data_IF_359757734062
#
_entry.id   IF_359757734062
#
_cell.length_a   1.000
_cell.length_b   1.000
_cell.length_c   1.000
_cell.angle_alpha   90.00
_cell.angle_beta   90.00
_cell.angle_gamma   90.00
#
_symmetry.space_group_name_H-M   'P 1'
#
loop_
_entity.id
_entity.type
_entity.pdbx_description
1 polymer ?
#
# COMPACT_ATOMS: atom_id res chain seq x y z
N UNK A 1 -34.20 -5.80 38.14
CA UNK A 1 -33.79 -4.33 37.50
C UNK A 1 -32.37 -4.40 37.88
N UNK A 2 -31.81 -4.72 37.38
CA UNK A 2 -31.26 -3.88 35.92
C UNK A 2 -30.27 -2.43 35.62
N UNK A 3 -29.39 -3.37 36.06
CA UNK A 3 -27.83 -2.97 36.53
C UNK A 3 -27.31 -2.44 34.52
N UNK A 4 -27.81 -1.31 33.93
CA UNK A 4 -27.55 -1.08 32.67
C UNK A 4 -26.34 -0.48 33.00
N UNK A 5 -25.02 -0.81 32.11
CA UNK A 5 -23.74 -0.79 31.74
C UNK A 5 -23.55 0.76 30.93
N UNK A 6 -23.11 1.78 31.01
CA UNK A 6 -23.02 2.31 30.02
C UNK A 6 -21.43 2.23 29.62
N UNK A 7 -21.72 1.75 28.07
CA UNK A 7 -20.34 1.62 27.25
C UNK A 7 -19.68 2.30 27.05
N UNK A 8 -18.33 2.76 27.10
CA UNK A 8 -17.50 4.22 26.74
C UNK A 8 -16.91 4.71 27.17
N UNK A 9 -16.92 5.22 28.83
CA UNK A 9 -16.34 6.50 29.45
C UNK A 9 -14.79 6.42 28.96
N UNK A 10 -14.20 7.83 28.58
CA UNK A 10 -13.13 8.15 28.23
C UNK A 10 -12.52 7.96 29.64
N UNK A 11 -11.43 7.31 29.41
CA UNK A 11 -10.74 6.91 30.86
C UNK A 11 -9.90 8.40 31.00
N UNK A 12 -10.42 9.47 31.78
CA UNK A 12 -9.96 10.81 32.16
C UNK A 12 -9.10 9.87 33.16
N UNK A 13 -7.49 10.98 33.15
CA UNK A 13 -6.43 10.90 33.88
C UNK A 13 -5.77 12.00 34.32
N UNK A 14 -5.51 11.26 36.23
CA UNK A 14 -5.01 12.70 36.82
C UNK A 14 -3.60 12.88 36.15
N UNK A 15 -3.93 14.40 35.99
CA UNK A 15 -2.79 15.12 34.98
C UNK A 15 -1.85 15.78 36.34
N UNK A 16 -2.30 16.17 37.25
CA UNK A 16 -1.81 16.82 38.43
C UNK A 16 -2.52 16.61 39.97
N UNK A 17 -1.43 16.94 40.93
CA UNK A 17 -2.06 17.46 42.11
C UNK A 17 -1.81 18.63 42.83
N UNK A 18 -2.69 19.81 43.01
CA UNK A 18 -2.13 20.69 43.88
C UNK A 18 -1.76 20.84 45.57
N UNK A 19 -1.21 21.24 45.98
CA UNK A 19 -1.08 21.27 47.58
C UNK A 19 -1.52 22.76 47.45
N UNK A 20 -2.22 23.37 48.60
CA UNK A 20 -3.32 24.50 48.85
C UNK A 20 -2.84 24.36 50.62
N UNK A 21 -2.09 25.72 50.83
CA UNK A 21 -1.90 25.95 51.90
C UNK A 21 -3.48 27.04 52.20
N UNK A 22 -4.49 26.68 52.98
CA UNK A 22 -3.77 26.54 54.91
C UNK A 22 -4.21 25.15 55.64
N UNK A 23 -3.81 25.02 56.72
CA UNK A 23 -3.47 23.57 57.82
C UNK A 23 -4.99 22.77 57.51
N UNK A 24 -6.42 23.36 57.02
CA UNK A 24 -7.41 22.55 57.61
C UNK A 24 -7.70 21.73 55.85
N UNK A 25 -7.09 22.22 54.72
CA UNK A 25 -7.66 21.43 53.89
C UNK A 25 -6.73 21.02 53.34
N UNK A 26 -5.83 19.76 53.36
CA UNK A 26 -4.89 19.26 52.49
C UNK A 26 -5.04 18.29 51.31
N UNK A 27 -6.34 18.03 51.20
CA UNK A 27 -6.29 17.40 49.78
C UNK A 27 -6.50 18.11 48.42
N UNK A 28 -5.36 17.83 47.54
CA UNK A 28 -5.27 18.85 46.75
C UNK A 28 -6.45 18.44 45.45
N UNK A 29 -6.82 19.34 44.44
CA UNK A 29 -7.79 18.95 44.01
C UNK A 29 -7.27 18.55 42.54
N UNK A 30 -7.86 17.28 42.10
CA UNK A 30 -7.58 15.93 41.48
C UNK A 30 -8.09 16.47 40.40
N UNK A 31 -7.04 17.18 39.07
CA UNK A 31 -7.64 17.15 38.04
C UNK A 31 -7.91 16.36 36.96
N UNK A 32 -8.84 15.70 36.11
CA UNK A 32 -9.05 14.87 35.29
C UNK A 32 -8.94 15.80 33.79
N UNK A 33 -7.82 15.00 32.95
CA UNK A 33 -8.33 15.66 31.77
C UNK A 33 -8.06 14.58 30.39
N UNK A 34 -9.13 14.98 29.59
CA UNK A 34 -8.96 13.93 28.36
C UNK A 34 -7.52 14.28 27.50
N UNK A 35 -6.77 13.41 28.01
CA UNK A 35 -5.44 13.61 27.25
C UNK A 35 -5.23 12.87 25.48
N UNK A 36 -5.00 13.13 24.89
CA UNK A 36 -4.46 12.78 23.28
C UNK A 36 -3.75 11.24 23.67
N UNK A 37 -4.02 10.21 23.13
CA UNK A 37 -3.49 9.00 22.97
C UNK A 37 -3.08 8.75 21.46
N UNK A 38 -2.17 8.03 21.42
CA UNK A 38 -1.41 7.50 20.10
C UNK A 38 -2.76 6.29 19.58
N UNK A 39 -3.19 5.96 20.71
CA UNK A 39 -4.28 4.74 20.48
C UNK A 39 -5.79 5.30 19.82
N UNK A 40 -5.80 6.47 20.28
CA UNK A 40 -6.91 7.34 20.38
C UNK A 40 -7.27 7.14 18.67
N UNK A 41 -5.99 7.32 17.74
CA UNK A 41 -6.36 7.71 16.61
C UNK A 41 -7.40 6.75 15.50
N UNK A 42 -7.13 5.50 15.82
CA UNK A 42 -8.74 4.40 15.70
C UNK A 42 -9.63 5.11 15.75
N UNK A 43 -10.58 5.35 16.69
CA UNK A 43 -11.49 5.83 17.09
C UNK A 43 -11.55 7.36 16.23
N UNK A 44 -10.33 8.38 16.11
CA UNK A 44 -10.55 9.46 14.88
C UNK A 44 -10.92 9.38 13.93
N UNK A 45 -10.44 8.65 13.49
CA UNK A 45 -10.49 8.20 11.88
C UNK A 45 -11.64 7.04 11.47
N UNK A 46 -12.53 6.42 12.48
CA UNK A 46 -13.65 5.71 12.37
C UNK A 46 -14.67 7.50 12.32
N UNK A 47 -14.56 8.26 13.53
CA UNK A 47 -15.52 9.44 13.38
C UNK A 47 -15.07 10.50 12.06
N UNK A 48 -14.29 10.26 11.05
CA UNK A 48 -14.28 10.73 9.95
C UNK A 48 -14.41 9.55 8.34
N UNK A 49 -15.11 8.98 9.33
CA UNK A 49 -15.55 7.90 8.11
C UNK A 49 -14.40 6.75 7.56
N UNK A 50 -13.45 6.92 7.97
CA UNK A 50 -12.05 6.53 7.15
C UNK A 50 -11.83 4.84 8.07
N UNK A 51 -13.04 3.74 7.31
CA UNK A 51 -13.18 2.42 8.39
C UNK A 51 -11.54 1.77 8.27
N UNK A 52 -11.16 1.65 6.83
CA UNK A 52 -9.99 0.92 6.08
C UNK A 52 -8.82 1.62 7.39
N UNK A 53 -8.46 2.61 6.89
CA UNK A 53 -7.50 3.07 7.88
C UNK A 53 -7.72 3.02 9.72
N UNK A 54 -8.47 3.13 10.13
CA UNK A 54 -9.00 2.89 11.63
C UNK A 54 -8.68 1.21 11.87
N UNK A 55 -9.44 0.84 10.71
CA UNK A 55 -8.86 -0.75 10.69
C UNK A 55 -7.52 -1.33 10.53
N UNK A 56 -6.86 -0.83 9.81
CA UNK A 56 -5.20 -1.16 9.93
C UNK A 56 -4.58 -0.59 10.92
N UNK A 57 -5.15 0.93 11.27
CA UNK A 57 -4.18 1.15 12.37
C UNK A 57 -4.29 0.44 13.66
N UNK A 58 -5.40 -0.34 13.72
CA UNK A 58 -6.28 -1.13 14.93
C UNK A 58 -5.71 -2.46 14.82
N UNK A 59 -5.54 -3.10 13.71
CA UNK A 59 -4.37 -4.34 13.34
C UNK A 59 -3.02 -3.76 13.81
N UNK A 60 -2.46 -2.86 13.60
CA UNK A 60 -1.05 -2.38 13.86
C UNK A 60 -1.00 -2.49 15.63
N UNK A 61 -1.74 -1.67 15.90
CA UNK A 61 -1.69 -1.68 17.43
C UNK A 61 -1.78 -2.94 18.00
N UNK A 62 -2.68 -3.88 17.34
CA UNK A 62 -2.55 -5.11 18.17
C UNK A 62 -1.83 -6.10 17.43
N UNK A 63 -0.89 -5.67 16.74
CA UNK A 63 0.12 -7.18 16.38
C UNK A 63 1.36 -7.13 17.30
N UNK A 64 2.09 -8.05 17.35
CA UNK A 64 3.45 -8.12 18.10
C UNK A 64 4.17 -7.05 17.68
N UNK A 65 5.15 -6.45 17.88
CA UNK A 65 6.19 -5.59 18.11
C UNK A 65 7.22 -5.74 16.94
N UNK A 66 6.76 -5.57 15.56
CA UNK A 66 7.80 -5.75 14.61
C UNK A 66 8.24 -4.56 13.33
N UNK A 67 9.28 -4.24 13.39
CA UNK A 67 9.61 -3.72 12.58
C UNK A 67 11.00 -3.85 10.43
N UNK A 68 9.74 -4.02 9.81
CA UNK A 68 10.14 -4.11 8.62
C UNK A 68 11.10 -3.52 8.20
N UNK A 69 12.39 -4.42 7.38
CA UNK A 69 13.42 -4.17 7.11
C UNK A 69 13.42 -3.44 5.65
N UNK A 70 14.47 -2.65 4.84
CA UNK A 70 14.18 -2.19 4.15
C UNK A 70 14.22 -2.74 2.90
N UNK A 71 14.38 -4.14 2.48
CA UNK A 71 14.36 -5.05 1.56
C UNK A 71 12.79 -5.52 1.41
N UNK A 72 12.14 -6.12 2.42
CA UNK A 72 11.06 -5.94 2.87
C UNK A 72 10.09 -4.74 2.55
N UNK A 73 10.24 -3.53 2.65
CA UNK A 73 9.74 -2.54 2.20
C UNK A 73 9.40 -2.99 0.97
N UNK A 74 10.18 -2.64 0.36
CA UNK A 74 10.46 -2.52 -0.96
C UNK A 74 10.15 -3.60 -1.89
N UNK A 75 10.04 -4.93 -1.60
CA UNK A 75 9.32 -6.11 -2.07
C UNK A 75 10.08 -7.05 -2.43
N UNK A 76 11.62 -6.87 -2.19
CA UNK A 76 12.67 -8.05 -2.63
C UNK A 76 12.54 -9.47 -2.13
N UNK A 77 12.19 -9.27 -0.66
CA UNK A 77 11.39 -10.27 0.17
C UNK A 77 9.63 -11.16 -0.17
N UNK A 78 9.59 -12.04 -0.36
CA UNK A 78 8.48 -12.47 -1.11
C UNK A 78 7.61 -12.60 0.22
N UNK A 79 6.57 -12.20 0.02
CA UNK A 79 5.47 -11.78 0.87
C UNK A 79 5.11 -12.97 2.05
N UNK A 80 5.30 -14.40 1.18
CA UNK A 80 4.55 -15.73 2.16
C UNK A 80 5.84 -15.65 2.88
N UNK A 81 7.05 -15.69 2.93
CA UNK A 81 8.06 -15.33 3.84
C UNK A 81 7.46 -15.01 5.60
N UNK A 82 6.66 -14.02 5.61
CA UNK A 82 6.06 -13.64 6.97
C UNK A 82 4.78 -13.85 7.15
N UNK A 83 5.00 -13.83 8.49
CA UNK A 83 4.18 -14.40 9.45
C UNK A 83 2.38 -14.22 8.94
N UNK A 84 1.59 -14.78 8.95
CA UNK A 84 -0.01 -14.42 8.69
C UNK A 84 -0.78 -12.98 9.41
N UNK A 85 0.17 -13.09 10.19
CA UNK A 85 -0.68 -12.06 11.29
C UNK A 85 -0.13 -10.52 11.03
N UNK A 86 0.92 -10.39 10.49
CA UNK A 86 1.53 -9.40 9.42
C UNK A 86 1.33 -9.37 7.91
N UNK A 87 -0.04 -10.13 7.63
CA UNK A 87 -0.26 -9.72 6.25
C UNK A 87 -1.89 -9.55 6.46
N UNK A 88 -2.04 -8.22 6.08
CA UNK A 88 -3.32 -8.24 5.66
C UNK A 88 -3.56 -8.07 3.59
N UNK A 89 -4.70 -8.91 3.95
CA UNK A 89 -4.88 -9.46 2.20
C UNK A 89 -6.50 -9.35 2.09
N UNK A 90 -7.16 -8.84 2.95
CA UNK A 90 -8.81 -8.97 2.63
C UNK A 90 -9.16 -7.87 3.36
N UNK A 91 -8.86 -6.37 4.06
CA UNK A 91 -9.13 -5.15 4.01
C UNK A 91 -9.97 -4.61 2.69
N UNK A 92 -8.05 -4.42 2.39
CA UNK A 92 -7.91 -3.46 0.96
C UNK A 92 -8.76 -4.05 -0.13
N UNK A 93 -10.00 -3.54 -1.03
CA UNK A 93 -9.81 -4.48 -2.37
C UNK A 93 -9.83 -3.57 -3.12
N UNK A 94 -9.83 -4.08 -4.61
CA UNK A 94 -9.52 -3.23 -5.75
C UNK A 94 -10.87 -2.58 -6.18
N UNK A 95 -12.06 -3.09 -5.68
CA UNK A 95 -13.72 -2.57 -6.02
C UNK A 95 -13.35 -1.01 -4.95
N UNK A 96 -12.91 -1.24 -3.53
CA UNK A 96 -13.40 0.28 -2.73
C UNK A 96 -11.79 0.77 -3.46
N UNK A 97 -10.85 0.51 -3.32
CA UNK A 97 -9.70 1.27 -3.82
C UNK A 97 -10.15 2.12 -5.44
N UNK A 98 -10.91 1.50 -5.90
CA UNK A 98 -11.24 2.16 -7.67
C UNK A 98 -12.56 2.98 -7.52
N UNK A 99 -13.16 2.90 -6.20
CA UNK A 99 -14.02 3.67 -5.89
C UNK A 99 -13.88 5.24 -5.76
N UNK A 100 -12.38 5.45 -5.09
CA UNK A 100 -11.74 6.79 -5.02
C UNK A 100 -11.52 7.56 -7.02
N UNK A 101 -12.15 8.16 -7.15
CA UNK A 101 -11.95 8.67 -8.45
C UNK A 101 -10.37 8.84 -9.04
N UNK A 102 -9.07 8.85 -8.14
CA UNK A 102 -7.99 9.79 -8.68
C UNK A 102 -7.41 7.99 -8.78
N UNK A 103 -8.02 7.15 -8.12
CA UNK A 103 -6.87 5.66 -7.99
C UNK A 103 -7.67 4.94 -9.27
N UNK A 104 -8.98 5.01 -9.35
CA UNK A 104 -9.64 5.13 -10.68
C UNK A 104 -8.46 5.17 -12.21
N UNK A 105 -7.96 7.05 -12.02
CA UNK A 105 -7.57 7.62 -13.08
C UNK A 105 -6.27 6.68 -13.67
N UNK A 106 -5.52 6.67 -12.42
CA UNK A 106 -4.55 5.87 -12.68
C UNK A 106 -4.19 4.64 -12.77
N UNK A 107 -5.08 3.44 -12.51
CA UNK A 107 -6.06 2.39 -12.87
C UNK A 107 -6.14 2.23 -14.44
N UNK A 108 -7.15 2.75 -14.45
CA UNK A 108 -7.00 2.95 -16.16
C UNK A 108 -6.14 3.93 -17.25
N UNK A 109 -5.11 4.51 -16.60
CA UNK A 109 -3.78 5.15 -17.53
C UNK A 109 -3.08 3.63 -17.68
N UNK A 110 -2.85 2.60 -16.98
CA UNK A 110 -1.63 1.85 -16.71
C UNK A 110 -2.19 0.51 -18.28
N UNK A 111 -3.37 0.88 -18.72
CA UNK A 111 -3.73 0.19 -19.99
C UNK A 111 -3.44 1.03 -20.62
N UNK A 112 -2.75 1.93 -20.96
CA UNK A 112 -2.70 3.02 -22.17
C UNK A 112 -3.90 3.48 -23.07
N UNK A 113 -3.67 4.25 -23.87
CA UNK A 113 -4.58 5.05 -24.62
C UNK A 113 -4.30 5.47 -25.99
N UNK A 114 -5.42 5.73 -26.90
CA UNK A 114 -5.25 5.87 -28.03
C UNK A 114 -6.41 6.55 -29.10
N UNK A 115 -5.92 7.68 -29.15
CA UNK A 115 -6.44 8.55 -30.23
C UNK A 115 -6.32 9.05 -31.13
N UNK A 116 -6.65 9.49 -32.20
CA UNK A 116 -6.31 10.65 -33.12
C UNK A 116 -4.89 11.09 -33.46
N UNK A 117 -4.52 11.44 -32.50
CA UNK A 117 -3.30 12.40 -32.15
C UNK A 117 -1.67 11.86 -31.19
N UNK A 118 -2.54 10.64 -30.61
CA UNK A 118 -1.19 9.93 -29.80
C UNK A 118 -1.69 8.34 -29.22
N UNK A 119 -1.18 7.73 -29.27
CA UNK A 119 -0.91 6.48 -28.96
C UNK A 119 0.43 6.32 -27.84
N UNK A 120 -0.32 5.91 -26.26
CA UNK A 120 0.62 5.53 -25.17
C UNK A 120 0.34 4.17 -24.95
N UNK A 121 0.83 3.45 -24.96
CA UNK A 121 1.13 2.06 -25.55
C UNK A 121 1.17 1.86 -23.58
N UNK A 122 0.41 0.59 -22.75
CA UNK A 122 -0.16 0.32 -21.38
C UNK A 122 1.31 -0.19 -21.02
N UNK A 123 1.22 0.40 -19.74
CA UNK A 123 3.01 0.46 -18.79
C UNK A 123 3.72 -1.21 -19.20
N UNK A 124 2.73 -2.24 -18.84
CA UNK A 124 3.43 -3.61 -19.54
C UNK A 124 3.70 -4.00 -20.26
N UNK A 125 3.91 -3.31 -21.20
CA UNK A 125 4.39 -3.46 -22.64
C UNK A 125 5.62 -3.31 -22.96
N UNK A 126 6.31 -2.38 -21.76
CA UNK A 126 7.83 -2.18 -21.90
C UNK A 126 8.63 -3.14 -21.57
N UNK A 127 10.22 -2.96 -21.85
CA UNK A 127 10.92 -3.85 -22.18
C UNK A 127 11.51 -4.46 -20.85
N UNK A 128 11.46 -4.05 -19.61
CA UNK A 128 11.85 -3.94 -18.30
C UNK A 128 10.74 -4.83 -18.27
N UNK A 129 9.32 -4.61 -18.20
CA UNK A 129 8.35 -6.18 -17.37
C UNK A 129 8.57 -6.71 -18.78
N UNK A 130 8.94 -6.70 -20.04
CA UNK A 130 8.68 -7.92 -20.86
C UNK A 130 10.01 -8.95 -20.27
N UNK A 131 11.15 -8.11 -20.17
CA UNK A 131 12.19 -9.05 -19.67
C UNK A 131 12.11 -9.68 -18.17
N UNK A 132 11.33 -8.64 -17.30
CA UNK A 132 10.84 -10.16 -16.13
C UNK A 132 10.17 -11.03 -15.94
N UNK A 133 8.89 -10.89 -16.99
CA UNK A 133 8.35 -11.83 -17.49
C UNK A 133 9.37 -13.22 -18.26
N UNK A 134 9.61 -12.76 -19.18
CA UNK A 134 10.86 -14.07 -19.65
C UNK A 134 11.50 -14.58 -18.70
N UNK A 135 12.04 -13.85 -17.57
CA UNK A 135 12.56 -14.18 -16.73
C UNK A 135 12.21 -15.46 -15.78
N UNK A 136 10.98 -15.04 -15.64
CA UNK A 136 10.00 -15.96 -14.69
C UNK A 136 9.24 -16.75 -15.55
N UNK A 137 8.70 -16.90 -16.80
CA UNK A 137 9.00 -18.23 -17.46
C UNK A 137 9.88 -18.90 -17.88
N UNK A 138 11.43 -18.68 -17.80
CA UNK A 138 12.47 -19.48 -17.90
C UNK A 138 12.24 -20.02 -16.93
N UNK A 139 12.17 -19.89 -15.77
CA UNK A 139 12.20 -20.14 -13.85
C UNK A 139 11.29 -20.89 -13.65
N UNK A 140 10.00 -21.23 -14.44
CA UNK A 140 9.06 -21.94 -14.78
C UNK A 140 8.69 -22.95 -15.61
N UNK A 141 10.29 -22.96 -16.53
CA UNK A 141 9.86 -24.01 -17.25
C UNK A 141 9.20 -23.91 -18.61
N UNK A 142 8.81 -22.59 -19.00
CA UNK A 142 7.59 -22.66 -20.14
C UNK A 142 8.22 -22.59 -21.75
N UNK A 143 9.59 -22.45 -21.46
CA UNK A 143 9.90 -22.75 -22.67
C UNK A 143 10.48 -23.91 -23.42
N UNK A 144 9.13 -25.02 -23.80
CA UNK A 144 9.38 -25.83 -23.97
C UNK A 144 8.85 -26.23 -25.96
N UNK A 145 9.26 -27.52 -25.81
CA UNK A 145 8.67 -27.69 -27.78
C UNK A 145 7.14 -27.98 -27.85
N UNK A 146 6.12 -27.77 -26.45
CA UNK A 146 4.97 -27.76 -26.73
C UNK A 146 4.30 -26.46 -26.24
N UNK A 147 3.16 -25.84 -26.69
CA UNK A 147 2.40 -24.73 -26.14
C UNK A 147 2.27 -25.03 -24.44
N UNK A 148 2.61 -24.22 -23.78
CA UNK A 148 2.61 -24.13 -22.29
C UNK A 148 1.76 -23.18 -21.53
N UNK A 149 0.95 -23.22 -20.65
CA UNK A 149 0.28 -22.08 -20.26
C UNK A 149 1.04 -21.63 -18.70
N UNK A 150 0.81 -20.29 -18.94
CA UNK A 150 1.19 -19.70 -17.31
C UNK A 150 0.45 -18.50 -17.07
N UNK A 151 0.33 -18.04 -15.46
CA UNK A 151 -0.31 -17.15 -14.97
C UNK A 151 -1.70 -18.02 -14.48
N UNK A 152 -1.92 -18.11 -13.69
CA UNK A 152 -3.49 -18.15 -12.84
C UNK A 152 -3.81 -17.00 -12.21
N UNK A 153 -4.81 -16.24 -12.49
CA UNK A 153 -5.49 -14.93 -12.13
C UNK A 153 -6.46 -15.21 -11.17
N UNK A 154 -7.24 -16.71 -10.78
CA UNK A 154 -7.72 -17.02 -9.55
C UNK A 154 -6.85 -17.19 -8.36
N UNK A 155 -5.61 -17.11 -8.57
CA UNK A 155 -4.93 -16.74 -7.22
C UNK A 155 -4.89 -15.65 -6.51
N UNK A 156 -4.33 -16.02 -5.05
CA UNK A 156 -4.25 -14.70 -4.20
C UNK A 156 -2.79 -13.74 -5.08
N UNK A 157 -3.33 -12.54 -4.61
CA UNK A 157 -2.35 -11.47 -4.88
C UNK A 157 -1.22 -12.20 -4.63
N UNK A 158 -0.88 -12.81 -2.97
CA UNK A 158 -0.02 -12.93 -2.61
C UNK A 158 1.08 -14.02 -3.28
N UNK A 159 0.06 -14.89 -3.80
CA UNK A 159 0.99 -15.79 -4.65
C UNK A 159 1.78 -15.84 -6.07
N UNK A 160 0.77 -14.58 -6.72
CA UNK A 160 0.72 -13.88 -7.98
C UNK A 160 1.97 -12.92 -7.72
N UNK A 161 2.32 -12.32 -6.77
CA UNK A 161 3.72 -11.35 -6.45
C UNK A 161 4.76 -11.96 -6.39
N UNK A 162 4.64 -13.47 -6.52
CA UNK A 162 5.94 -14.53 -6.33
C UNK A 162 6.34 -15.20 -7.69
N UNK A 163 5.02 -15.65 -8.16
CA UNK A 163 4.90 -16.12 -9.30
C UNK A 163 5.16 -15.40 -10.56
N UNK A 164 3.63 -14.92 -11.20
CA UNK A 164 3.55 -13.81 -12.20
C UNK A 164 3.22 -12.36 -12.50
N UNK A 165 3.99 -11.76 -11.07
CA UNK A 165 3.93 -10.30 -11.18
C UNK A 165 4.80 -9.82 -12.12
N UNK A 166 4.88 -9.25 -13.38
CA UNK A 166 6.09 -8.62 -14.19
C UNK A 166 6.36 -6.97 -14.63
N UNK A 167 5.39 -6.56 -13.58
CA UNK A 167 5.23 -4.65 -13.65
C UNK A 167 4.68 -4.29 -12.53
N UNK A 168 4.90 -3.04 -11.80
CA UNK A 168 4.92 -2.73 -10.96
C UNK A 168 4.22 -0.86 -11.46
N UNK A 169 3.39 -0.23 -10.91
CA UNK A 169 2.91 1.39 -11.04
C UNK A 169 2.82 1.81 -9.53
N UNK A 170 3.29 2.48 -9.36
CA UNK A 170 3.66 3.45 -7.86
C UNK A 170 2.60 4.65 -8.16
N UNK A 171 1.72 4.36 -7.03
CA UNK A 171 0.25 6.13 -7.13
C UNK A 171 1.41 6.78 -5.81
N UNK A 172 1.93 7.85 -6.02
CA UNK A 172 1.75 9.10 -5.43
C UNK A 172 0.81 9.98 -4.72
N UNK A 173 0.39 9.74 -3.63
CA UNK A 173 -0.84 10.50 -3.56
C UNK A 173 0.03 12.03 -2.68
N UNK A 174 1.31 12.39 -2.73
CA UNK A 174 2.01 13.71 -3.11
C UNK A 174 1.27 14.95 -3.42
N UNK A 175 0.63 14.83 -4.31
CA UNK A 175 -0.52 15.42 -5.14
C UNK A 175 -1.27 16.11 -4.51
N UNK A 176 -1.54 15.48 -3.47
CA UNK A 176 -3.02 16.22 -2.34
C UNK A 176 -2.57 16.93 -1.24
N UNK A 177 -1.02 16.08 -0.73
CA UNK A 177 -0.52 16.98 0.07
C UNK A 177 -0.06 18.39 -0.54
N UNK A 178 0.33 18.81 -1.80
CA UNK A 178 0.92 20.01 -2.31
C UNK A 178 -0.65 20.65 -2.85
N UNK A 179 -1.98 19.84 -3.22
CA UNK A 179 -3.24 20.73 -3.11
C UNK A 179 -3.74 21.03 -1.42
N UNK A 180 -3.43 20.51 -0.02
CA UNK A 180 -3.45 21.08 0.99
C UNK A 180 -2.91 21.83 1.25
N UNK A 181 -1.58 22.28 0.71
CA UNK A 181 -1.03 23.34 0.83
C UNK A 181 -1.53 24.94 0.22
N UNK A 182 -1.78 24.22 -0.81
CA UNK A 182 -2.70 25.70 -1.52
C UNK A 182 -4.24 26.07 -1.13
N UNK A 183 -4.65 25.33 -0.67
CA UNK A 183 -6.32 25.34 0.24
C UNK A 183 -6.26 25.95 1.78
N UNK A 184 -4.90 26.34 2.31
CA UNK A 184 -4.38 27.06 3.42
C UNK A 184 -4.30 27.96 3.24
N UNK A 185 -4.24 28.37 2.17
CA UNK A 185 -4.59 30.33 1.93
C UNK A 185 -6.43 30.39 1.87
N UNK A 186 -7.22 29.30 2.29
CA UNK A 186 -8.30 29.70 1.72
C UNK A 186 -9.32 29.17 2.67
N UNK A 187 -9.01 28.22 3.92
CA UNK A 187 -10.60 27.86 4.87
C UNK A 187 -10.28 26.60 4.66
N UNK A 188 -10.09 25.23 3.23
CA UNK A 188 -10.65 24.87 2.78
C UNK A 188 -9.60 23.51 3.36
N UNK A 189 -10.35 22.96 3.99
CA UNK A 189 -9.55 21.60 4.74
C UNK A 189 -9.05 20.54 3.33
N UNK A 190 -7.66 19.74 3.19
CA UNK A 190 -7.26 18.70 2.31
C UNK A 190 -8.23 18.03 2.03
N UNK A 191 -8.34 17.88 0.78
CA UNK A 191 -9.52 16.30 0.34
C UNK A 191 -8.53 15.13 1.01
N UNK A 192 -7.91 15.35 2.59
CA UNK A 192 -7.94 13.80 2.91
C UNK A 192 -9.07 12.88 2.96
N UNK A 193 -8.53 11.58 3.12
CA UNK A 193 -9.70 10.59 2.96
C UNK A 193 -9.56 9.36 3.79
N UNK A 194 -10.08 8.13 3.23
CA UNK A 194 -9.84 6.58 4.17
C UNK A 194 -8.49 6.00 3.35
N UNK A 195 -8.33 6.65 1.98
CA UNK A 195 -7.35 6.10 0.83
C UNK A 195 -5.82 6.44 1.33
N UNK A 196 -5.81 7.67 1.80
CA UNK A 196 -4.76 8.60 2.69
C UNK A 196 -4.29 8.01 3.68
N UNK A 197 -5.29 7.76 4.63
CA UNK A 197 -4.95 7.38 6.22
C UNK A 197 -4.67 5.75 5.76
N UNK A 198 -5.43 4.69 4.51
CA UNK A 198 -5.21 3.33 4.50
C UNK A 198 -3.42 3.01 4.06
N UNK A 199 -3.62 3.76 2.78
CA UNK A 199 -2.33 3.36 1.98
C UNK A 199 -1.71 4.43 1.53
N UNK A 200 -2.22 5.79 1.22
CA UNK A 200 -0.90 6.99 1.05
C UNK A 200 -0.54 6.49 -0.34
N UNK A 201 1.07 6.31 -0.32
CA UNK A 201 1.36 5.63 -1.25
C UNK A 201 1.50 4.51 -1.48
N UNK A 202 0.89 4.06 -2.30
CA UNK A 202 1.15 2.19 -2.52
C UNK A 202 1.42 1.44 -4.55
N UNK A 203 1.51 0.45 -4.38
CA UNK A 203 1.91 0.63 -5.83
C UNK A 203 1.27 -1.00 -6.52
N UNK A 204 0.50 -0.64 -7.64
CA UNK A 204 -0.51 -1.76 -8.31
C UNK A 204 0.73 -1.96 -9.05
N UNK A 205 0.74 -3.81 -8.83
CA UNK A 205 1.50 -4.84 -9.45
C UNK A 205 0.54 -5.55 -10.29
N UNK A 206 1.04 -6.02 -11.17
CA UNK A 206 0.80 -6.30 -12.53
C UNK A 206 1.22 -7.61 -12.71
N UNK A 207 -0.14 -8.79 -12.84
CA UNK A 207 0.61 -10.17 -12.92
C UNK A 207 0.08 -10.60 -14.54
N UNK A 208 0.13 -11.59 -14.83
CA UNK A 208 0.13 -11.86 -16.60
C UNK A 208 -0.50 -13.32 -16.64
N UNK A 209 -1.48 -13.72 -17.36
CA UNK A 209 -1.54 -15.05 -17.94
C UNK A 209 -2.10 -15.14 -19.02
N UNK A 210 -1.50 -16.17 -19.65
CA UNK A 210 -1.38 -16.26 -21.13
C UNK A 210 -0.73 -17.96 -21.42
N UNK A 211 0.02 -18.00 -22.90
CA UNK A 211 0.76 -18.93 -23.02
C UNK A 211 2.26 -18.47 -24.27
N UNK A 212 2.92 -19.38 -23.79
CA UNK A 212 3.83 -19.63 -24.75
C UNK A 212 3.99 -20.44 -25.32
N UNK A 213 4.05 -20.42 -26.84
CA UNK A 213 3.79 -21.43 -28.46
C UNK A 213 5.28 -21.35 -28.98
N UNK A 214 5.59 -22.18 -29.01
CA UNK A 214 6.70 -22.38 -29.86
C UNK A 214 6.72 -22.45 -31.59
N UNK A 215 7.36 -21.55 -31.84
CA UNK A 215 7.57 -21.86 -33.93
C UNK A 215 9.09 -22.59 -34.16
N UNK A 216 8.49 -23.38 -34.70
CA UNK A 216 8.98 -24.86 -35.33
C UNK A 216 9.60 -24.59 -36.57
N UNK A 217 10.78 -24.63 -37.37
CA UNK A 217 11.54 -24.70 -38.38
C UNK A 217 11.59 -25.81 -38.54
N UNK A 218 11.50 -26.71 -39.82
CA UNK A 218 12.24 -27.69 -40.61
C UNK A 218 13.75 -27.11 -40.97
N UNK A 219 15.16 -28.10 -40.17
CA UNK A 219 16.29 -27.67 -41.17
C UNK A 219 16.40 -28.83 -41.81
N UNK A 220 16.79 -29.08 -43.50
CA UNK A 220 17.29 -30.01 -43.85
C UNK A 220 18.96 -30.08 -44.18
N UNK A 221 19.80 -30.90 -43.93
CA UNK A 221 21.07 -30.87 -44.00
C UNK A 221 21.34 -32.20 -44.21
N UNK A 222 22.49 -32.49 -44.99
CA UNK A 222 23.20 -34.00 -45.51
C UNK A 222 21.89 -35.03 -45.57
N UNK A 223 20.51 -34.75 -45.83
CA UNK A 223 19.23 -35.62 -46.20
C UNK A 223 18.96 -36.10 -44.95
N UNK A 224 19.29 -35.30 -43.84
CA UNK A 224 18.50 -35.08 -42.63
C UNK A 224 17.40 -34.03 -42.11
N UNK A 225 16.45 -34.47 -42.27
CA UNK A 225 15.59 -33.25 -41.33
C UNK A 225 15.44 -33.12 -40.24
N UNK A 226 15.63 -31.72 -39.37
CA UNK A 226 15.72 -32.06 -37.74
C UNK A 226 14.48 -30.45 -37.79
N UNK A 227 13.94 -30.87 -36.51
CA UNK A 227 13.05 -29.78 -36.15
C UNK A 227 13.58 -28.84 -35.42
N UNK A 228 13.86 -27.64 -35.20
CA UNK A 228 14.60 -26.58 -34.26
C UNK A 228 13.04 -25.31 -33.96
N UNK A 229 13.23 -24.97 -32.66
CA UNK A 229 12.48 -23.77 -32.36
C UNK A 229 12.62 -22.78 -33.16
N UNK A 230 12.63 -22.16 -33.50
CA UNK A 230 13.01 -20.72 -34.30
C UNK A 230 12.45 -18.99 -33.88
N UNK A 231 11.39 -19.45 -32.83
CA UNK A 231 11.44 -19.05 -31.55
C UNK A 231 10.03 -19.25 -30.88
N UNK A 232 9.99 -18.33 -29.58
CA UNK A 232 8.58 -18.61 -28.87
C UNK A 232 7.62 -17.06 -28.95
N UNK A 233 6.44 -17.45 -29.54
CA UNK A 233 5.33 -16.27 -29.47
C UNK A 233 4.93 -16.44 -27.95
N UNK A 234 4.95 -15.35 -27.11
CA UNK A 234 4.74 -15.35 -26.14
C UNK A 234 3.11 -14.45 -25.95
N UNK A 235 1.88 -14.88 -25.70
CA UNK A 235 0.80 -14.31 -25.87
C UNK A 235 0.07 -14.23 -24.87
N UNK A 236 0.44 -12.98 -24.04
CA UNK A 236 -0.29 -12.25 -22.69
C UNK A 236 -2.15 -12.05 -22.61
N UNK A 237 -2.87 -12.87 -22.63
CA UNK A 237 -4.22 -13.03 -22.62
C UNK A 237 -4.70 -12.20 -21.40
N UNK A 238 -4.72 -11.77 -20.51
CA UNK A 238 -5.38 -11.88 -19.03
C UNK A 238 -4.41 -10.91 -18.10
N UNK A 239 -4.83 -9.76 -17.87
CA UNK A 239 -3.51 -8.77 -16.86
C UNK A 239 -4.43 -8.92 -15.35
N UNK A 240 -3.97 -9.21 -14.62
CA UNK A 240 -4.22 -8.91 -12.94
C UNK A 240 -3.27 -7.87 -12.31
N UNK A 241 -4.43 -6.77 -12.00
CA UNK A 241 -3.68 -5.85 -11.06
C UNK A 241 -4.22 -6.03 -9.74
N UNK A 242 -3.36 -5.56 -8.59
CA UNK A 242 -3.70 -5.76 -7.30
C UNK A 242 -2.89 -4.67 -6.74
N UNK A 243 -3.29 -4.03 -5.55
CA UNK A 243 -2.19 -2.95 -4.38
C UNK A 243 -1.04 -3.86 -3.66
N UNK A 244 -0.05 -3.36 -3.63
CA UNK A 244 0.62 -3.96 -2.27
C UNK A 244 1.14 -2.60 -1.99
N UNK A 245 1.05 -2.58 -0.73
CA UNK A 245 1.81 -1.57 0.27
C UNK A 245 2.49 -2.16 1.96
N UNK A 246 3.12 -1.42 2.17
CA UNK A 246 3.32 -1.37 3.72
C UNK A 246 2.98 -0.83 4.53
N UNK A 247 2.19 -1.11 5.63
CA UNK A 247 1.78 -0.01 6.74
C UNK A 247 2.12 -0.21 7.77
N UNK A 248 3.10 0.43 7.63
CA UNK A 248 4.72 1.05 8.43
C UNK A 248 5.05 2.47 8.85
N UNK A 249 5.31 2.27 10.28
CA UNK A 249 5.98 3.58 10.68
C UNK A 249 7.34 3.98 10.90
N UNK A 250 8.14 3.16 9.85
CA UNK A 250 9.67 3.64 10.07
C UNK A 250 10.03 4.86 9.27
N UNK A 251 11.45 5.34 9.75
CA UNK A 251 12.10 6.33 9.98
C UNK A 251 11.46 7.95 10.08
N UNK A 252 11.68 8.45 9.84
CA UNK A 252 11.44 10.24 10.45
C UNK A 252 10.53 10.52 9.27
N UNK A 253 9.05 10.65 10.12
CA UNK A 253 7.93 11.13 8.91
C UNK A 253 6.90 12.03 10.12
N UNK A 254 6.40 12.97 9.47
CA UNK A 254 5.35 13.55 9.91
C UNK A 254 4.00 13.49 9.63
N UNK A 255 3.30 13.09 10.22
CA UNK A 255 1.98 12.36 10.14
C UNK A 255 0.46 13.42 10.41
N UNK A 256 0.86 14.71 10.63
CA UNK A 256 -0.09 15.54 11.02
C UNK A 256 -0.49 15.83 12.18
N UNK A 257 -1.03 16.62 12.51
CA UNK A 257 -1.73 16.79 13.70
C UNK A 257 -3.32 16.53 14.06
N UNK A 258 -3.24 15.60 15.31
CA UNK A 258 -4.63 15.39 15.38
C UNK A 258 -5.65 15.82 16.37
N UNK A 259 -7.10 15.89 16.53
CA UNK A 259 -7.50 16.64 17.34
C UNK A 259 -8.59 15.15 17.52
N UNK A 260 -9.12 14.85 18.76
CA UNK A 260 -9.92 14.00 19.40
C UNK A 260 -11.57 14.70 18.96
N UNK A 261 -11.46 16.26 19.13
CA UNK A 261 -12.71 17.14 19.60
C UNK A 261 -12.70 18.50 18.62
N UNK A 262 -11.84 18.83 17.63
CA UNK A 262 -12.26 19.57 16.31
C UNK A 262 -11.85 19.16 15.46
N UNK A 263 -13.28 19.63 14.52
CA UNK A 263 -12.75 19.35 13.32
C UNK A 263 -12.35 20.69 12.73
N UNK A 264 -11.48 20.06 11.80
CA UNK A 264 -11.06 19.26 10.94
C UNK A 264 -10.05 18.31 11.88
N UNK A 265 -10.28 16.99 11.88
CA UNK A 265 -9.75 15.93 13.01
C UNK A 265 -8.25 15.45 12.49
N UNK A 266 -7.68 16.26 11.10
CA UNK A 266 -6.39 15.77 11.17
C UNK A 266 -5.89 17.20 10.32
N UNK A 267 -4.81 17.88 10.66
CA UNK A 267 -3.99 19.14 10.12
C UNK A 267 -2.77 18.96 9.66
N UNK A 268 -2.61 19.21 8.36
CA UNK A 268 -1.50 19.27 7.58
C UNK A 268 -0.63 20.23 7.84
N UNK A 269 0.68 20.76 8.38
CA UNK A 269 1.08 21.90 8.58
C UNK A 269 2.57 21.82 7.15
N UNK A 270 2.66 22.33 6.52
CA UNK A 270 3.93 22.31 5.76
C UNK A 270 5.11 22.41 6.20
N UNK A 271 4.96 23.26 7.02
CA UNK A 271 6.73 23.63 7.88
C UNK A 271 7.38 22.16 8.76
N UNK A 272 5.97 21.46 9.51
CA UNK A 272 5.76 20.87 9.98
C UNK A 272 6.26 19.49 8.89
N UNK A 273 5.72 19.16 7.89
CA UNK A 273 6.27 18.28 6.89
C UNK A 273 7.50 18.78 6.48
N UNK A 274 7.85 19.81 6.21
CA UNK A 274 9.43 19.39 5.29
C UNK A 274 10.41 19.73 6.56
N UNK A 275 10.31 19.72 7.99
CA UNK A 275 11.37 19.62 8.87
C UNK A 275 10.42 18.02 9.48
N UNK A 276 9.90 17.08 8.40
CA UNK A 276 9.94 15.79 9.32
C UNK A 276 9.40 15.70 10.81
N UNK A 277 8.61 16.99 11.37
CA UNK A 277 8.13 16.84 12.64
C UNK A 277 9.04 17.87 13.51
N UNK A 278 10.29 17.78 13.23
CA UNK A 278 11.14 18.70 13.99
C UNK A 278 11.24 20.12 13.96
N UNK A 279 10.92 20.82 14.91
CA UNK A 279 10.95 22.26 15.63
C UNK A 279 9.29 22.08 15.32
N UNK A 280 8.71 22.24 16.03
CA UNK A 280 7.14 22.28 15.90
C UNK A 280 7.14 24.15 16.82
N UNK A 281 7.38 24.79 16.02
CA UNK A 281 6.92 25.72 16.37
C UNK A 281 5.63 26.74 15.05
N UNK A 282 4.67 26.12 15.23
CA UNK A 282 3.30 26.18 15.00
C UNK A 282 2.91 26.48 15.90
N UNK A 283 1.96 27.19 16.17
CA UNK A 283 1.11 28.07 16.92
C UNK A 283 -0.29 26.93 16.70
N UNK A 284 -0.02 26.05 17.32
CA UNK A 284 -1.10 24.46 17.22
C UNK A 284 -1.79 25.44 18.48
N UNK A 285 -3.12 24.99 17.88
CA UNK A 285 -4.49 25.67 18.88
C UNK A 285 -4.39 24.39 19.53
N UNK A 286 -4.52 24.88 21.10
CA UNK A 286 -4.29 24.41 22.51
C UNK A 286 -4.39 22.44 22.81
N UNK A 287 -5.57 22.31 21.33
CA UNK A 287 -6.24 20.92 21.36
C UNK A 287 -5.41 19.80 20.60
N UNK A 288 -4.73 20.60 19.24
CA UNK A 288 -3.83 19.75 18.66
C UNK A 288 -2.94 18.98 18.85
N UNK A 289 -2.68 17.58 18.58
CA UNK A 289 -1.61 17.09 18.82
C UNK A 289 -0.48 16.59 17.92
N UNK A 290 0.69 16.92 17.19
CA UNK A 290 1.49 16.32 16.40
C UNK A 290 1.90 14.97 16.40
N UNK A 291 1.54 14.22 15.18
CA UNK A 291 1.62 12.81 15.38
C UNK A 291 2.44 12.28 14.56
N UNK A 292 3.95 11.93 14.63
CA UNK A 292 5.02 11.07 13.93
C UNK A 292 5.16 9.71 14.20
N UNK A 293 6.10 9.40 13.27
CA UNK A 293 6.84 7.99 13.24
C UNK A 293 7.61 7.71 14.33
N UNK A 294 7.98 8.49 15.07
CA UNK A 294 8.75 8.52 16.66
C UNK A 294 7.99 8.02 17.21
N UNK A 295 6.68 8.55 17.78
CA UNK A 295 5.48 8.43 18.69
C UNK A 295 5.06 7.38 18.18
N UNK A 296 4.82 6.56 17.46
CA UNK A 296 4.57 5.23 16.75
C UNK A 296 5.95 4.13 17.30
N UNK A 297 7.17 4.40 16.88
CA UNK A 297 8.32 3.59 17.40
C UNK A 297 8.43 3.88 18.84
N UNK A 298 8.11 4.60 19.80
CA UNK A 298 8.24 4.66 20.84
C UNK A 298 6.97 3.93 21.85
N UNK A 299 5.97 3.74 20.67
CA UNK A 299 4.47 2.90 21.68
C UNK A 299 5.07 1.44 20.91
N UNK A 300 5.65 0.97 19.66
CA UNK A 300 6.48 -0.30 19.67
C UNK A 300 6.70 -0.87 20.80
N UNK A 301 8.07 0.21 20.81
CA UNK A 301 9.35 -0.30 22.27
C UNK A 301 8.65 -0.37 23.64
N UNK A 302 7.73 0.54 24.00
CA UNK A 302 7.33 0.91 24.93
C UNK A 302 5.89 -0.47 25.66
N UNK A 303 5.13 -0.85 24.59
CA UNK A 303 4.24 -1.94 24.73
C UNK A 303 4.71 -3.29 24.50
N UNK A 304 5.79 -3.70 23.34
CA UNK A 304 5.88 -4.50 22.68
C UNK A 304 4.74 -4.66 21.61
N UNK A 305 3.67 -4.17 21.61
CA UNK A 305 2.93 -4.18 20.28
C UNK A 305 2.79 -2.89 19.38
N UNK A 306 2.45 -3.33 18.15
CA UNK A 306 2.94 -2.25 17.03
C UNK A 306 3.60 -2.75 15.75
N UNK A 307 3.06 -3.71 15.59
CA UNK A 307 3.63 -4.50 14.09
C UNK A 307 3.69 -3.72 12.97
N UNK A 308 4.20 -3.54 11.90
CA UNK A 308 4.54 -3.04 10.27
C UNK A 308 3.66 -4.57 9.74
N UNK A 309 2.79 -4.14 8.79
CA UNK A 309 1.71 -4.95 8.16
C UNK A 309 2.58 -4.79 6.29
N UNK A 310 2.40 -5.87 5.89
CA UNK A 310 2.11 -5.66 4.25
C UNK A 310 0.59 -6.04 4.26
N UNK A 311 0.35 -5.08 3.57
CA UNK A 311 -0.99 -5.27 2.39
C UNK A 311 -1.04 -5.48 1.20
N UNK A 312 -2.02 -6.47 1.07
CA UNK A 312 -2.51 -7.31 -0.02
C UNK A 312 -3.65 -6.90 -0.59
N UNK A 313 -4.22 -6.10 -2.17
CA UNK A 313 -5.61 -6.08 -2.24
C UNK A 313 -6.16 -7.75 -2.89
N UNK A 314 -7.06 -8.44 -2.98
CA UNK A 314 -7.61 -8.95 -4.34
C UNK A 314 -7.24 -8.79 -5.83
N UNK A 315 -7.63 -9.78 -6.40
CA UNK A 315 -6.83 -9.36 -8.08
C UNK A 315 -8.33 -8.84 -9.39
N UNK A 316 -7.73 -8.22 -9.69
CA UNK A 316 -8.44 -7.61 -10.73
C UNK A 316 -8.20 -8.07 -11.65
N UNK A 317 -8.90 -9.38 -12.56
CA UNK A 317 -8.35 -9.70 -13.26
C UNK A 317 -9.44 -9.35 -14.62
N UNK A 318 -8.39 -8.70 -15.71
CA UNK A 318 -8.96 -8.32 -17.09
C UNK A 318 -8.67 -8.69 -18.18
N UNK A 319 -9.35 -9.31 -19.03
CA UNK A 319 -9.38 -10.13 -20.71
C UNK A 319 -9.08 -8.67 -21.59
N UNK A 320 -8.12 -8.74 -22.15
CA UNK A 320 -7.37 -7.53 -23.13
C UNK A 320 -7.88 -7.82 -24.11
N UNK A 321 -8.96 -6.61 -24.72
CA UNK A 321 -9.33 -6.89 -26.40
C UNK A 321 -8.35 -7.05 -27.62
N UNK A 322 -6.91 -7.05 -26.93
CA UNK A 322 -5.88 -7.47 -27.79
C UNK A 322 -4.63 -7.69 -26.92
N UNK A 323 -4.39 -9.47 -27.08
CA UNK A 323 -3.66 -9.47 -26.31
C UNK A 323 -2.08 -9.53 -26.67
N UNK A 324 -1.68 -8.64 -25.33
CA UNK A 324 -0.13 -8.54 -25.50
C UNK A 324 1.26 -9.77 -25.67
N UNK A 325 1.52 -9.55 -27.17
CA UNK A 325 1.81 -10.61 -27.94
C UNK A 325 3.91 -9.88 -28.15
N UNK A 326 4.89 -10.73 -28.26
CA UNK A 326 6.15 -10.47 -28.50
C UNK A 326 6.46 -11.86 -28.58
N UNK A 327 7.47 -12.04 -29.39
CA UNK A 327 8.64 -13.13 -29.80
C UNK A 327 9.59 -12.63 -28.83
N UNK A 328 10.39 -14.55 -28.80
CA UNK A 328 11.73 -14.18 -27.73
C UNK A 328 12.04 -15.23 -28.54
N UNK A 329 13.41 -15.23 -28.96
CA UNK A 329 14.63 -16.17 -29.48
C UNK A 329 15.26 -17.34 -28.50
N UNK A 330 15.49 -18.49 -28.50
CA UNK A 330 16.79 -19.27 -27.89
C UNK A 330 17.41 -18.51 -27.02
N UNK A 331 18.34 -17.48 -28.13
CA UNK A 331 19.62 -16.49 -27.74
C UNK A 331 19.28 -15.58 -26.60
N UNK A 332 17.97 -15.33 -26.92
CA UNK A 332 17.08 -13.93 -25.88
C UNK A 332 17.41 -14.98 -24.89
N UNK A 333 16.82 -15.85 -24.48
CA UNK A 333 16.49 -16.98 -23.08
C UNK A 333 18.32 -17.07 -22.67
N UNK A 334 18.93 -17.68 -23.40
CA UNK A 334 20.36 -17.30 -22.68
C UNK A 334 20.97 -16.30 -22.05
N UNK A 335 20.32 -15.36 -22.83
CA UNK A 335 21.22 -14.10 -22.16
C UNK A 335 20.30 -13.45 -21.05
N UNK A 336 19.32 -14.33 -20.77
CA UNK A 336 18.57 -13.42 -19.82
C UNK A 336 18.34 -14.93 -18.37
N UNK A 337 19.12 -15.76 -18.63
CA UNK A 337 19.11 -16.83 -17.70
C UNK A 337 20.41 -16.99 -16.45
#
# INVERSE_FOLDING_TARGET
>A
MGTETPAHSAQLRLVGESRTSPRENKQGKICYADVFRLTDLPEIMEKMGWKNSATLMKKWFDSPGYTMTREQKEGLVGASQYPSHLLETSLITMEWALSFPRIKREYDGMFGSRNLYKSIPPIYENPKAKKLLIKRLFRANKFTESPQSFGDLTKSALALDEEWQFQRHSVDDNREYLNAWWKDSTTADPDLDDMWGALARFTFKIAGEGTVTPKKKVVKSGGQSSVLVEHYEINVSRIGVYIRDTYDFNGNQYLGHWSKHSAPHVRVYPLSYFAGGRGEKGICPDDFVSVTNERFNSHRKMAGFGGDLIVLSDVLATTLKRPFRFRVTPQDITNIS
#
